data_IF_776032549227
#
_entry.id   IF_776032549227
#
_cell.length_a   1.000
_cell.length_b   1.000
_cell.length_c   1.000
_cell.angle_alpha   90.00
_cell.angle_beta   90.00
_cell.angle_gamma   90.00
#
_symmetry.space_group_name_H-M   'P 1'
#
loop_
_entity.id
_entity.type
_entity.pdbx_description
1 polymer ?
#
# COMPACT_ATOMS: atom_id res chain seq x y z
N UNK A 1 -4.07 14.75 27.62
CA UNK A 1 -4.47 13.27 27.80
C UNK A 1 -3.24 12.22 26.90
N UNK A 2 -2.57 11.76 27.50
CA UNK A 2 -1.38 11.25 26.60
C UNK A 2 -2.01 10.08 26.14
N UNK A 3 -1.83 9.81 24.68
CA UNK A 3 -1.47 8.66 23.39
C UNK A 3 -0.72 7.90 24.27
N UNK A 4 -0.47 6.86 24.36
CA UNK A 4 0.46 5.69 25.02
C UNK A 4 1.26 5.43 23.14
N UNK A 5 2.60 5.05 23.57
CA UNK A 5 3.54 4.87 21.98
C UNK A 5 3.12 3.24 21.75
N UNK A 6 3.21 3.32 20.27
CA UNK A 6 2.81 2.67 19.67
C UNK A 6 3.68 1.14 19.54
N UNK A 7 3.04 -0.14 20.31
CA UNK A 7 3.76 -0.81 19.76
C UNK A 7 4.25 -1.71 18.80
N UNK A 8 5.34 -2.43 18.02
CA UNK A 8 5.87 -2.65 16.80
C UNK A 8 4.86 -3.89 16.75
N UNK A 9 3.86 -3.87 15.71
CA UNK A 9 3.24 -4.87 15.14
C UNK A 9 3.84 -6.17 15.14
N UNK A 10 3.85 -7.11 15.90
CA UNK A 10 4.04 -8.57 15.96
C UNK A 10 3.60 -9.27 14.24
N UNK A 11 4.89 -9.23 13.65
CA UNK A 11 3.92 -10.20 12.17
C UNK A 11 4.54 -11.46 13.10
N UNK A 12 3.46 -12.34 12.14
CA UNK A 12 3.90 -13.24 12.69
C UNK A 12 4.50 -13.80 11.54
N UNK A 13 5.82 -14.33 11.49
CA UNK A 13 6.77 -14.88 10.57
C UNK A 13 6.12 -16.70 11.13
N UNK A 14 5.64 -16.95 9.62
CA UNK A 14 5.73 -18.66 9.00
C UNK A 14 6.92 -19.08 8.52
N UNK A 15 7.63 -19.56 9.32
CA UNK A 15 8.83 -20.70 8.83
C UNK A 15 8.41 -21.51 7.95
N UNK A 16 8.76 -21.70 7.03
CA UNK A 16 8.48 -23.06 6.32
C UNK A 16 9.49 -24.15 6.54
N UNK A 17 8.92 -25.50 6.94
CA UNK A 17 9.39 -26.59 6.97
C UNK A 17 9.17 -26.87 8.21
N UNK A 18 8.08 -27.90 8.74
CA UNK A 18 8.19 -29.18 9.34
C UNK A 18 8.37 -30.03 8.55
N UNK A 19 9.60 -30.88 7.99
CA UNK A 19 8.85 -32.79 7.12
C UNK A 19 8.98 -33.60 8.39
N UNK A 20 7.36 -34.00 8.49
CA UNK A 20 7.40 -35.08 9.47
C UNK A 20 7.32 -36.21 8.67
N UNK A 21 8.00 -37.19 9.00
CA UNK A 21 8.19 -38.72 8.67
C UNK A 21 6.69 -39.45 8.56
N UNK A 22 6.05 -40.13 7.82
CA UNK A 22 5.00 -40.89 8.19
C UNK A 22 5.26 -42.34 9.32
N UNK A 23 5.40 -41.94 10.52
CA UNK A 23 5.64 -43.50 11.66
C UNK A 23 3.67 -44.27 10.95
N UNK A 24 4.13 -45.61 10.79
CA UNK A 24 3.26 -46.59 10.42
C UNK A 24 2.06 -46.61 11.71
N UNK A 25 0.76 -46.97 12.32
CA UNK A 25 0.42 -47.17 12.95
C UNK A 25 -0.79 -47.82 12.51
N UNK A 26 -0.86 -49.26 12.55
CA UNK A 26 -2.57 -49.95 12.01
C UNK A 26 -3.19 -49.97 12.93
N UNK A 27 -4.50 -49.12 12.74
CA UNK A 27 -5.80 -49.66 13.57
C UNK A 27 -6.79 -49.03 12.71
N UNK A 28 -7.83 -50.11 12.32
CA UNK A 28 -8.81 -49.76 11.48
C UNK A 28 -9.91 -48.86 12.41
N UNK A 29 -10.31 -47.36 11.96
CA UNK A 29 -10.69 -46.44 12.26
C UNK A 29 -11.53 -45.99 11.07
N UNK A 30 -12.97 -45.66 11.12
CA UNK A 30 -13.81 -44.73 10.20
C UNK A 30 -13.65 -44.13 9.30
N UNK A 31 -13.70 -44.03 7.81
CA UNK A 31 -13.13 -43.00 6.92
C UNK A 31 -14.13 -41.82 7.65
N UNK A 32 -13.44 -41.07 7.87
CA UNK A 32 -14.32 -39.59 7.84
C UNK A 32 -13.45 -38.81 6.71
N UNK A 33 -13.55 -38.85 5.22
CA UNK A 33 -13.32 -38.39 4.36
C UNK A 33 -13.61 -36.55 4.47
N UNK A 34 -12.44 -35.89 5.76
CA UNK A 34 -11.71 -35.04 5.39
C UNK A 34 -11.26 -34.60 3.43
N UNK A 35 -11.57 -33.59 3.49
CA UNK A 35 -11.30 -33.26 2.09
C UNK A 35 -10.26 -32.21 2.61
N UNK A 36 -9.28 -32.69 2.75
CA UNK A 36 -7.82 -31.58 2.84
C UNK A 36 -7.93 -31.02 1.34
N UNK A 37 -8.46 -30.39 1.27
CA UNK A 37 -7.94 -29.61 -0.41
C UNK A 37 -6.13 -29.55 -0.40
N UNK A 38 -5.32 -30.22 -1.28
CA UNK A 38 -4.30 -29.29 -1.06
C UNK A 38 -4.31 -28.29 -1.72
N UNK A 39 -4.26 -27.33 -1.11
CA UNK A 39 -3.79 -25.70 -1.67
C UNK A 39 -2.95 -25.55 -2.17
N UNK A 40 -2.92 -25.65 -3.81
CA UNK A 40 -1.58 -25.66 -5.11
C UNK A 40 -1.00 -24.34 -4.27
N UNK A 41 0.25 -24.44 -3.55
CA UNK A 41 1.29 -23.53 -3.26
C UNK A 41 1.78 -22.62 -4.50
N UNK A 42 1.59 -23.11 -5.55
CA UNK A 42 2.18 -22.20 -6.43
C UNK A 42 0.78 -21.15 -7.03
N UNK A 43 -0.53 -21.33 -6.86
CA UNK A 43 -1.07 -20.72 -6.39
C UNK A 43 -1.17 -19.01 -5.34
N UNK A 44 -0.59 -19.00 -5.02
CA UNK A 44 0.17 -18.06 -3.95
C UNK A 44 1.26 -17.39 -3.77
N UNK A 45 1.44 -15.74 -3.92
CA UNK A 45 2.43 -15.17 -4.26
C UNK A 45 2.61 -13.78 -2.45
N UNK A 46 3.87 -14.54 -2.14
CA UNK A 46 3.81 -13.70 -1.11
C UNK A 46 4.87 -12.51 -1.03
N UNK A 47 4.55 -11.25 -1.17
CA UNK A 47 5.19 -10.27 -1.42
C UNK A 47 6.25 -9.76 0.43
N UNK A 48 7.01 -9.18 -0.25
CA UNK A 48 8.00 -8.75 0.83
C UNK A 48 7.66 -6.99 0.75
N UNK A 49 7.33 -6.50 1.69
CA UNK A 49 7.03 -5.06 1.94
C UNK A 49 8.18 -4.55 2.08
N UNK A 50 8.52 -3.14 1.33
CA UNK A 50 9.49 -2.39 1.69
C UNK A 50 9.36 -0.68 2.16
N UNK A 51 10.03 -0.42 3.06
CA UNK A 51 9.93 0.57 3.15
C UNK A 51 11.19 1.50 1.87
N UNK A 52 10.29 2.22 0.94
CA UNK A 52 11.81 2.27 -0.44
C UNK A 52 12.86 3.11 0.16
N UNK A 53 12.57 4.01 1.32
CA UNK A 53 13.48 4.89 1.90
C UNK A 53 14.67 4.20 2.57
N UNK A 54 14.68 3.26 3.39
CA UNK A 54 14.99 2.70 4.75
C UNK A 54 15.53 1.03 4.51
N UNK A 55 15.11 0.99 2.87
CA UNK A 55 15.76 -0.76 2.78
C UNK A 55 17.22 -0.54 2.09
N UNK A 56 17.15 0.04 1.28
CA UNK A 56 18.55 -0.15 0.59
C UNK A 56 18.95 1.17 -0.09
N UNK A 57 20.27 1.38 0.16
CA UNK A 57 21.51 2.61 -1.15
C UNK A 57 20.98 1.79 -2.30
N UNK A 58 21.93 2.76 -3.34
CA UNK A 58 22.44 2.16 -4.22
C UNK A 58 23.97 1.97 -4.18
N UNK A 59 24.24 1.12 -4.82
CA UNK A 59 25.53 0.46 -4.68
C UNK A 59 25.90 -0.14 -3.82
N UNK A 60 27.12 0.12 -3.36
CA UNK A 60 27.54 -0.14 -1.54
C UNK A 60 27.90 0.60 -0.50
N UNK A 61 26.22 1.60 -1.01
CA UNK A 61 26.71 2.98 -0.11
C UNK A 61 26.23 2.71 1.89
N UNK A 62 26.82 3.07 2.74
CA UNK A 62 26.79 2.79 3.83
C UNK A 62 26.27 3.99 4.90
N UNK A 63 25.41 5.14 3.94
CA UNK A 63 25.08 6.05 4.84
C UNK A 63 24.44 5.25 6.20
N UNK A 64 24.92 6.27 7.41
CA UNK A 64 24.26 6.24 8.58
C UNK A 64 22.72 6.64 8.69
N UNK A 65 22.06 5.87 8.15
CA UNK A 65 20.54 6.07 8.80
C UNK A 65 20.43 6.43 10.49
N UNK A 66 19.72 7.43 10.71
CA UNK A 66 19.61 7.45 12.27
C UNK A 66 17.91 7.70 12.37
N UNK A 67 17.43 7.25 12.95
CA UNK A 67 15.61 6.60 12.63
C UNK A 67 15.00 7.84 13.32
N UNK A 68 15.63 8.15 14.49
CA UNK A 68 15.11 9.45 15.44
C UNK A 68 14.97 10.63 14.79
N UNK A 69 16.05 10.74 13.92
CA UNK A 69 16.00 11.96 13.18
C UNK A 69 15.19 12.55 12.07
N UNK A 70 14.23 11.35 11.78
CA UNK A 70 12.80 11.05 11.23
C UNK A 70 12.80 11.80 9.87
N UNK A 71 14.65 11.74 8.99
CA UNK A 71 14.57 12.38 7.76
C UNK A 71 14.77 11.44 6.69
N UNK A 72 14.92 11.47 5.67
CA UNK A 72 15.09 10.68 4.53
C UNK A 72 16.75 10.21 4.86
N UNK A 73 16.65 8.96 4.13
CA UNK A 73 17.64 8.16 4.90
C UNK A 73 18.50 7.95 2.98
N UNK A 74 17.73 7.84 2.29
CA UNK A 74 18.58 7.72 1.03
C UNK A 74 18.39 6.18 0.47
N UNK A 75 17.43 5.05 0.56
CA UNK A 75 16.97 4.20 0.15
C UNK A 75 16.18 4.66 -1.31
N UNK A 76 16.51 3.69 -1.84
CA UNK A 76 16.46 4.51 -3.79
C UNK A 76 15.95 2.96 -4.52
N UNK A 77 15.00 2.85 -5.79
CA UNK A 77 14.42 1.55 -6.61
C UNK A 77 15.79 0.99 -7.10
N UNK A 78 16.81 1.72 -7.17
CA UNK A 78 17.99 1.16 -7.37
C UNK A 78 19.01 0.44 -6.13
N UNK A 79 18.49 0.57 -4.95
CA UNK A 79 18.77 0.11 -3.87
C UNK A 79 18.20 -1.16 -3.93
N UNK A 80 17.22 -1.29 -3.85
CA UNK A 80 16.12 -2.52 -4.27
C UNK A 80 16.34 -3.15 -5.03
N UNK A 81 16.64 -2.81 -6.41
CA UNK A 81 17.08 -4.08 -7.67
C UNK A 81 18.54 -4.48 -6.77
N UNK A 82 19.78 -3.82 -6.43
CA UNK A 82 20.78 -4.52 -5.58
C UNK A 82 20.65 -5.71 -4.98
N UNK A 83 19.52 -5.66 -4.41
CA UNK A 83 18.79 -6.66 -3.00
C UNK A 83 18.01 -7.52 -3.14
N UNK A 84 17.80 -7.74 -4.96
CA UNK A 84 16.61 -9.07 -5.20
C UNK A 84 16.72 -10.09 -5.03
N UNK A 85 18.15 -10.31 -5.25
CA UNK A 85 18.71 -12.05 -5.11
C UNK A 85 18.67 -12.28 -4.04
N UNK A 86 19.09 -11.20 -2.54
CA UNK A 86 18.40 -11.68 -1.23
C UNK A 86 17.09 -11.68 -0.84
N UNK A 87 16.28 -11.00 -1.37
CA UNK A 87 14.65 -11.20 -1.32
C UNK A 87 14.25 -12.24 -2.55
N UNK A 88 14.72 -12.81 -3.47
CA UNK A 88 14.74 -13.98 -3.99
C UNK A 88 14.68 -15.10 -3.18
N UNK A 89 16.30 -15.12 -2.16
CA UNK A 89 16.74 -16.36 -2.08
C UNK A 89 16.13 -16.28 -0.27
N UNK A 90 15.21 -15.46 0.25
CA UNK A 90 14.53 -15.83 1.69
C UNK A 90 13.38 -16.40 0.57
N UNK A 91 12.45 -16.73 -0.70
CA UNK A 91 11.48 -17.27 -0.76
C UNK A 91 10.45 -16.62 -1.44
N UNK A 92 10.27 -15.01 -1.02
CA UNK A 92 9.33 -14.22 -1.90
C UNK A 92 9.04 -13.75 -3.24
N UNK A 93 7.82 -13.71 -3.74
CA UNK A 93 7.60 -13.85 -4.88
C UNK A 93 7.17 -12.43 -5.57
N UNK A 94 7.13 -11.60 -5.01
CA UNK A 94 6.52 -10.56 -4.74
C UNK A 94 7.96 -9.42 -4.53
N UNK A 95 7.89 -7.89 -4.19
CA UNK A 95 8.17 -6.52 -3.88
C UNK A 95 6.52 -5.80 -3.08
N UNK A 96 6.32 -5.77 -2.31
CA UNK A 96 5.41 -4.13 -2.07
C UNK A 96 5.89 -2.92 -1.39
N UNK A 97 6.25 -2.14 -2.08
CA UNK A 97 7.05 -1.03 -2.16
C UNK A 97 6.27 0.59 -1.30
N UNK A 98 6.59 1.45 -0.54
CA UNK A 98 6.13 2.59 -0.25
C UNK A 98 5.35 3.50 -1.50
N UNK A 99 4.36 4.10 -1.07
CA UNK A 99 3.84 4.93 -2.28
C UNK A 99 5.19 5.71 -2.88
N UNK A 100 4.99 5.45 -4.29
CA UNK A 100 5.95 6.33 -5.38
C UNK A 100 5.78 7.53 -5.69
N UNK A 101 4.46 8.45 -5.28
CA UNK A 101 4.40 9.82 -5.78
C UNK A 101 4.72 10.72 -4.81
N UNK A 102 5.16 12.11 -5.83
CA UNK A 102 6.01 13.36 -5.10
C UNK A 102 4.92 13.74 -3.59
N UNK A 103 6.04 13.86 -2.36
CA UNK A 103 5.16 14.26 -1.21
C UNK A 103 5.87 15.36 -0.82
N UNK A 104 5.12 15.84 0.35
CA UNK A 104 5.79 17.52 0.80
C UNK A 104 7.17 17.22 0.74
N UNK A 105 7.88 18.25 0.86
CA UNK A 105 8.73 18.44 0.96
C UNK A 105 9.20 19.42 2.48
N UNK A 106 10.01 18.95 2.70
CA UNK A 106 11.19 19.64 4.35
C UNK A 106 10.44 19.21 5.22
N UNK A 107 10.85 19.91 6.54
CA UNK A 107 10.29 19.06 8.07
C UNK A 107 9.01 19.13 8.54
N UNK A 108 8.34 18.64 8.68
CA UNK A 108 6.75 18.81 9.77
C UNK A 108 7.03 18.61 11.04
N UNK A 109 5.60 19.23 11.53
CA UNK A 109 5.43 18.47 12.69
C UNK A 109 6.42 16.84 13.26
N UNK A 110 6.67 15.96 12.67
CA UNK A 110 6.38 14.87 12.67
C UNK A 110 8.11 14.24 11.72
N UNK A 111 8.41 15.45 10.93
CA UNK A 111 10.06 14.91 10.54
C UNK A 111 9.57 15.28 8.27
N UNK A 112 10.37 14.41 8.12
CA UNK A 112 10.17 14.52 6.62
C UNK A 112 9.02 13.36 5.55
N UNK A 113 8.73 13.39 4.86
CA UNK A 113 7.75 12.70 4.19
C UNK A 113 8.36 11.00 3.53
N UNK A 114 9.29 11.02 4.21
CA UNK A 114 10.51 9.77 3.75
C UNK A 114 9.83 8.31 4.06
N UNK A 115 8.07 8.35 4.24
CA UNK A 115 7.60 6.93 4.23
C UNK A 115 6.88 7.00 2.79
N UNK A 116 6.35 8.31 2.14
CA UNK A 116 5.51 8.54 1.01
C UNK A 116 3.57 8.47 0.97
N UNK A 117 3.43 8.54 2.49
CA UNK A 117 2.32 8.83 2.57
C UNK A 117 1.69 9.93 3.12
N UNK A 118 2.32 10.96 2.25
CA UNK A 118 2.03 12.27 2.66
C UNK A 118 2.01 13.17 1.22
N UNK A 119 1.08 12.75 0.36
CA UNK A 119 1.38 13.12 -1.57
C UNK A 119 1.37 14.94 -1.20
N UNK A 120 1.71 15.24 -2.49
CA UNK A 120 1.41 16.68 -3.00
C UNK A 120 1.60 16.76 -4.48
N UNK A 121 1.71 15.33 -5.16
CA UNK A 121 1.82 15.61 -6.69
C UNK A 121 1.39 13.89 -7.28
N UNK A 122 0.37 13.41 -7.45
CA UNK A 122 0.19 12.27 -7.79
C UNK A 122 0.66 11.58 -9.39
N UNK A 123 0.58 12.90 -9.98
CA UNK A 123 1.65 13.03 -11.51
C UNK A 123 3.35 12.65 -11.58
N UNK A 124 3.42 12.96 -10.34
CA UNK A 124 5.48 13.03 -10.63
C UNK A 124 5.65 11.73 -9.54
N UNK A 125 6.95 11.29 -9.96
CA UNK A 125 7.28 10.56 -8.80
C UNK A 125 8.30 10.93 -7.44
N UNK A 126 8.46 10.50 -6.49
CA UNK A 126 9.11 11.22 -5.53
C UNK A 126 11.05 10.84 -5.77
N UNK A 127 11.50 12.24 -6.43
CA UNK A 127 12.43 12.45 -6.46
C UNK A 127 13.78 11.59 -5.44
N UNK A 128 13.17 11.57 -3.88
CA UNK A 128 14.09 10.92 -3.00
C UNK A 128 14.20 9.30 -3.30
N UNK A 129 13.47 8.96 -4.34
CA UNK A 129 13.63 7.28 -4.37
C UNK A 129 13.92 6.95 -5.55
N UNK A 130 14.21 7.82 -6.52
CA UNK A 130 14.71 8.04 -7.93
C UNK A 130 14.00 8.60 -8.88
N UNK A 131 14.54 7.96 -10.47
CA UNK A 131 13.75 8.95 -11.62
C UNK A 131 12.83 7.81 -12.00
N UNK A 132 11.51 8.13 -12.64
CA UNK A 132 10.86 7.28 -13.57
C UNK A 132 11.29 6.04 -14.47
N UNK A 133 12.82 6.36 -14.72
CA UNK A 133 13.17 5.04 -15.26
C UNK A 133 13.71 4.18 -14.53
N UNK A 134 14.06 4.40 -12.90
CA UNK A 134 14.62 3.77 -12.27
C UNK A 134 13.27 2.95 -11.43
N UNK A 135 12.19 3.26 -11.34
CA UNK A 135 10.93 2.58 -11.11
C UNK A 135 10.98 1.60 -12.05
N UNK A 136 10.82 2.02 -13.40
CA UNK A 136 10.52 1.05 -14.67
C UNK A 136 11.84 -0.11 -14.89
N UNK A 137 13.34 0.15 -14.43
CA UNK A 137 14.24 -0.75 -14.44
C UNK A 137 13.68 -1.66 -13.47
N UNK A 138 13.18 -1.70 -12.20
CA UNK A 138 12.86 -2.04 -11.02
C UNK A 138 11.97 -3.33 -11.27
N UNK A 139 10.72 -2.75 -12.13
CA UNK A 139 9.73 -3.86 -12.32
C UNK A 139 10.73 -4.80 -13.81
N UNK A 140 10.74 -3.85 -14.76
CA UNK A 140 11.79 -5.39 -15.39
C UNK A 140 12.70 -6.33 -14.48
N UNK A 141 13.62 -5.65 -13.36
CA UNK A 141 14.50 -7.02 -13.09
C UNK A 141 13.84 -7.31 -11.83
N UNK A 142 12.10 -6.98 -11.46
CA UNK A 142 11.84 -8.48 -10.50
C UNK A 142 11.03 -9.48 -11.64
N UNK A 143 10.56 -8.66 -12.85
CA UNK A 143 9.73 -9.87 -13.97
C UNK A 143 10.61 -10.42 -14.61
N UNK A 144 12.41 -10.11 -14.88
CA UNK A 144 13.27 -11.04 -15.56
C UNK A 144 13.19 -11.85 -14.32
N UNK A 145 13.04 -11.24 -13.24
CA UNK A 145 13.20 -13.01 -11.99
C UNK A 145 11.71 -14.14 -11.65
N UNK A 146 10.91 -13.81 -12.69
CA UNK A 146 9.23 -14.11 -12.58
C UNK A 146 8.68 -13.94 -11.01
N UNK A 147 9.37 -12.67 -10.60
CA UNK A 147 8.73 -12.01 -9.54
C UNK A 147 7.98 -10.65 -10.03
N UNK A 148 7.24 -10.53 -9.11
CA UNK A 148 6.18 -8.96 -9.31
C UNK A 148 6.59 -7.29 -8.22
N UNK A 149 5.83 -6.60 -9.13
CA UNK A 149 6.04 -5.58 -8.48
C UNK A 149 4.27 -5.18 -7.67
N UNK A 150 4.37 -4.68 -6.32
CA UNK A 150 3.58 -4.06 -5.77
C UNK A 150 3.53 -2.73 -4.98
N UNK A 151 2.86 -1.79 -5.09
CA UNK A 151 2.85 -0.64 -5.05
C UNK A 151 1.76 -0.21 -4.36
N UNK A 152 2.35 0.80 -3.09
CA UNK A 152 1.28 1.65 -2.65
C UNK A 152 0.76 2.37 -2.71
N UNK A 153 -0.21 2.56 -2.61
CA UNK A 153 -1.22 3.91 -3.53
C UNK A 153 -2.18 4.59 -2.09
N UNK A 154 -2.11 5.92 -2.07
CA UNK A 154 -3.21 7.20 -1.22
C UNK A 154 -4.14 8.00 -2.22
N UNK A 155 -5.42 7.71 -1.75
CA UNK A 155 -6.86 8.02 -2.78
C UNK A 155 -6.68 9.21 -1.52
N UNK A 156 -7.07 8.71 -0.11
CA UNK A 156 -7.88 9.09 1.10
C UNK A 156 -7.39 10.70 1.33
N UNK A 157 -6.64 11.06 0.99
CA UNK A 157 -5.64 12.43 1.45
C UNK A 157 -4.57 13.01 0.93
N UNK A 158 -4.03 13.99 1.06
CA UNK A 158 -3.02 14.35 0.42
C UNK A 158 -2.04 14.88 1.62
N UNK A 159 -0.88 15.36 1.80
CA UNK A 159 -0.09 15.87 2.37
C UNK A 159 -0.72 16.92 3.71
N UNK A 160 -0.11 17.35 4.84
CA UNK A 160 -0.41 18.12 5.47
C UNK A 160 -0.86 19.53 4.80
N UNK A 161 -2.47 20.29 5.00
CA UNK A 161 -2.87 21.27 4.96
C UNK A 161 -3.16 22.28 5.35
N UNK A 162 -2.09 23.05 6.26
CA UNK A 162 -2.50 24.08 7.63
C UNK A 162 -2.73 25.37 6.93
N UNK A 163 -3.32 25.66 5.63
CA UNK A 163 -3.16 26.84 5.32
C UNK A 163 -4.01 27.17 3.88
N UNK A 164 -4.18 28.16 3.00
CA UNK A 164 -4.77 28.12 2.10
C UNK A 164 -3.68 27.75 0.75
N UNK A 165 -2.63 28.47 1.27
CA UNK A 165 -1.21 28.31 0.34
C UNK A 165 -0.92 26.73 0.35
N UNK A 166 -1.52 25.79 1.15
CA UNK A 166 -0.48 24.76 1.31
C UNK A 166 -1.39 24.05 0.10
N UNK A 167 -3.14 23.76 -0.23
CA UNK A 167 -3.66 23.68 -1.48
C UNK A 167 -3.26 24.17 -2.71
N UNK A 168 -2.47 25.26 -2.95
CA UNK A 168 -1.71 25.84 -3.78
C UNK A 168 -0.89 24.79 -4.78
N UNK A 169 -0.06 24.11 -3.64
CA UNK A 169 0.50 23.47 -3.90
C UNK A 169 0.41 22.03 -4.85
N UNK A 170 -0.78 21.57 -4.23
CA UNK A 170 -1.36 20.43 -4.06
C UNK A 170 -1.20 20.01 -6.21
N UNK A 171 -0.95 19.16 -6.71
CA UNK A 171 -1.19 18.64 -8.17
C UNK A 171 -1.93 17.27 -8.39
N UNK A 172 -3.18 17.11 -8.83
CA UNK A 172 -3.83 17.93 -9.18
C UNK A 172 -4.74 19.21 -8.43
N UNK A 173 -5.06 18.13 -7.27
CA UNK A 173 -5.91 18.84 -6.33
C UNK A 173 -5.73 20.21 -5.77
N UNK A 174 -5.60 21.50 -6.66
CA UNK A 174 -4.86 22.44 -5.88
C UNK A 174 -6.11 23.80 -5.47
N UNK A 175 -7.21 23.07 -4.93
CA UNK A 175 -7.84 23.94 -4.49
C UNK A 175 -9.02 23.30 -3.25
N UNK A 176 -9.24 23.76 -2.53
CA UNK A 176 -10.00 23.62 -0.93
C UNK A 176 -11.40 22.63 -1.34
N UNK A 177 -11.73 22.95 -2.57
CA UNK A 177 -13.03 22.48 -2.97
C UNK A 177 -12.98 21.32 -3.83
N UNK A 178 -11.84 20.72 -3.86
CA UNK A 178 -11.49 19.18 -4.02
C UNK A 178 -11.80 18.29 -2.55
N UNK A 179 -11.67 18.93 -1.38
CA UNK A 179 -11.50 18.03 0.06
C UNK A 179 -12.31 18.54 0.49
N UNK A 180 -12.82 17.28 1.59
CA UNK A 180 -14.04 17.65 2.66
C UNK A 180 -14.20 18.65 3.65
N UNK A 181 -14.62 19.80 4.47
CA UNK A 181 -14.37 20.69 5.15
C UNK A 181 -13.63 20.16 6.00
N UNK A 182 -12.56 21.03 6.69
CA UNK A 182 -11.38 20.46 7.71
C UNK A 182 -12.63 20.35 8.60
N UNK A 183 -12.20 19.18 9.46
CA UNK A 183 -12.42 18.29 10.57
C UNK A 183 -11.46 17.21 10.73
N UNK A 184 -11.40 16.81 12.35
CA UNK A 184 -10.68 15.55 12.59
C UNK A 184 -11.57 14.85 13.16
N UNK A 185 -10.91 13.21 12.75
CA UNK A 185 -12.04 12.10 12.93
C UNK A 185 -12.03 12.32 14.65
N UNK A 186 -13.01 12.18 14.99
CA UNK A 186 -13.76 12.02 16.72
C UNK A 186 -13.99 10.81 17.14
N UNK A 187 -14.54 10.10 15.98
CA UNK A 187 -15.59 9.16 16.58
C UNK A 187 -15.36 7.85 15.08
N UNK A 188 -14.19 7.20 15.26
CA UNK A 188 -13.88 6.18 14.54
C UNK A 188 -14.85 4.65 14.30
N UNK A 189 -16.04 5.03 14.95
CA UNK A 189 -17.37 3.93 15.62
C UNK A 189 -18.47 4.92 14.19
N UNK A 190 -18.15 6.20 14.03
CA UNK A 190 -18.89 6.77 12.96
C UNK A 190 -18.57 7.14 11.74
N UNK A 191 -18.94 5.83 10.48
CA UNK A 191 -18.40 5.57 9.45
C UNK A 191 -18.45 7.41 8.55
N UNK A 192 -19.64 7.40 8.57
CA UNK A 192 -19.31 9.15 8.08
C UNK A 192 -18.19 10.35 8.57
N UNK A 193 -17.79 10.30 9.80
CA UNK A 193 -17.14 11.19 10.11
C UNK A 193 -15.40 9.96 9.86
N UNK A 194 -15.54 9.06 9.70
CA UNK A 194 -14.31 8.22 9.23
C UNK A 194 -13.84 8.58 8.25
N UNK A 195 -15.25 8.78 6.90
CA UNK A 195 -15.16 8.71 5.60
C UNK A 195 -14.81 10.28 5.00
N UNK A 196 -15.10 11.43 5.68
CA UNK A 196 -15.47 12.74 5.66
C UNK A 196 -14.70 13.68 6.23
N UNK A 197 -14.25 13.22 7.42
CA UNK A 197 -12.93 13.94 8.22
C UNK A 197 -11.79 13.57 8.21
N UNK A 198 -10.60 14.82 8.46
CA UNK A 198 -9.25 14.15 8.17
C UNK A 198 -8.18 13.60 9.00
N UNK A 199 -7.84 12.52 8.92
CA UNK A 199 -6.83 12.28 9.39
C UNK A 199 -5.51 12.87 10.18
N UNK A 200 -5.17 12.37 11.06
CA UNK A 200 -4.26 13.54 11.84
C UNK A 200 -4.33 14.27 13.05
N UNK A 201 -3.68 15.28 13.39
CA UNK A 201 -4.17 15.90 14.75
C UNK A 201 -3.76 17.47 14.38
N UNK A 202 -3.86 18.29 15.03
CA UNK A 202 -3.77 19.69 15.67
C UNK A 202 -2.80 20.36 14.62
N UNK A 203 -1.54 19.30 15.24
CA UNK A 203 -0.08 19.89 13.95
C UNK A 203 0.27 19.19 12.99
N UNK A 204 -0.63 17.69 12.26
CA UNK A 204 -0.21 17.61 11.30
C UNK A 204 -1.96 17.03 10.87
N UNK A 205 -2.56 17.93 10.04
CA UNK A 205 -4.14 17.28 9.71
C UNK A 205 -3.92 17.45 8.05
N UNK A 206 -3.95 15.97 7.70
CA UNK A 206 -4.12 15.31 6.01
C UNK A 206 -5.42 15.47 5.59
N UNK A 207 -5.15 16.98 4.05
CA UNK A 207 -6.42 17.22 3.57
C UNK A 207 -7.44 15.97 3.30
N UNK A 208 -8.86 15.67 3.40
CA UNK A 208 -9.41 14.49 3.28
C UNK A 208 -9.72 14.88 1.74
N UNK A 209 -9.59 13.66 0.61
CA UNK A 209 -10.00 13.94 -0.53
C UNK A 209 -11.72 13.82 -0.71
N UNK A 210 -12.37 14.83 -1.44
CA UNK A 210 -13.77 14.74 -1.65
C UNK A 210 -13.89 13.58 -2.63
N UNK A 211 -14.27 12.37 -2.11
CA UNK A 211 -14.58 11.21 -3.18
C UNK A 211 -16.17 11.26 -3.73
N UNK A 212 -16.60 12.14 -3.37
CA UNK A 212 -18.10 11.72 -3.60
C UNK A 212 -18.32 12.95 -5.32
N UNK A 213 -17.21 13.50 -5.53
CA UNK A 213 -16.92 14.35 -6.60
C UNK A 213 -16.67 13.72 -7.66
N UNK A 214 -17.32 13.37 -8.55
CA UNK A 214 -17.39 12.80 -10.17
C UNK A 214 -16.54 12.84 -10.72
N UNK A 215 -15.65 13.89 -10.69
CA UNK A 215 -14.30 14.59 -11.49
C UNK A 215 -13.46 14.33 -10.86
N UNK A 216 -13.38 14.09 -9.60
CA UNK A 216 -11.96 13.83 -8.82
C UNK A 216 -12.17 12.08 -8.76
N UNK A 217 -13.08 10.87 -8.67
CA UNK A 217 -13.43 9.54 -9.19
C UNK A 217 -13.00 9.25 -10.31
N UNK A 218 -13.11 10.53 -11.26
CA UNK A 218 -12.91 9.93 -12.71
C UNK A 218 -11.60 10.38 -12.53
N UNK A 219 -10.09 11.61 -11.99
CA UNK A 219 -9.62 11.76 -12.03
C UNK A 219 -8.90 10.70 -11.54
N UNK A 220 -8.71 10.60 -10.23
CA UNK A 220 -8.20 8.96 -9.64
C UNK A 220 -8.22 7.99 -10.62
N UNK A 221 -9.32 7.21 -11.48
CA UNK A 221 -9.89 6.67 -11.89
C UNK A 221 -8.13 6.30 -13.11
N UNK A 222 -8.07 7.90 -13.97
CA UNK A 222 -7.36 7.64 -15.16
C UNK A 222 -6.50 7.64 -14.67
N UNK A 223 -6.01 8.05 -13.07
CA UNK A 223 -4.44 8.79 -12.68
C UNK A 223 -4.02 6.62 -12.69
N UNK A 224 -4.65 5.90 -11.54
CA UNK A 224 -4.16 4.81 -11.30
C UNK A 224 -4.32 3.69 -12.42
N UNK A 225 -4.62 4.08 -13.84
CA UNK A 225 -4.51 3.02 -14.34
C UNK A 225 -3.16 3.65 -15.91
N UNK A 226 -2.88 5.04 -15.52
CA UNK A 226 -1.88 5.62 -16.30
C UNK A 226 -0.36 4.88 -15.45
N UNK A 227 -0.48 5.16 -14.12
CA UNK A 227 0.47 4.86 -13.10
C UNK A 227 1.05 3.24 -13.11
N UNK A 228 0.18 2.51 -13.25
CA UNK A 228 0.15 1.12 -13.15
C UNK A 228 0.44 0.62 -14.68
N UNK A 229 0.02 1.04 -15.68
CA UNK A 229 0.67 1.35 -17.16
C UNK A 229 1.93 1.39 -17.57
N UNK A 230 2.10 2.53 -16.92
CA UNK A 230 3.82 3.66 -17.18
C UNK A 230 4.69 2.76 -16.16
N UNK A 231 4.70 1.94 -15.30
CA UNK A 231 5.92 1.62 -14.93
C UNK A 231 5.81 0.00 -14.69
N UNK A 232 4.77 -0.66 -15.21
CA UNK A 232 4.64 -1.62 -15.40
C UNK A 232 4.40 -2.65 -13.88
N UNK A 233 3.16 -2.39 -12.74
CA UNK A 233 2.84 -2.64 -11.83
C UNK A 233 2.11 -3.92 -11.83
N UNK A 234 2.08 -4.66 -11.34
CA UNK A 234 1.72 -5.96 -11.40
C UNK A 234 0.11 -6.42 -9.80
N UNK A 235 0.10 -5.20 -9.05
CA UNK A 235 -0.62 -5.04 -7.79
C UNK A 235 -0.85 -4.12 -7.06
N UNK A 236 -1.57 -3.49 -6.42
CA UNK A 236 -1.83 -2.21 -5.60
C UNK A 236 -2.25 -2.39 -4.63
N UNK A 237 -1.34 -1.84 -3.33
CA UNK A 237 -2.08 -2.13 -2.12
C UNK A 237 -2.98 -0.31 -1.80
N UNK A 238 -4.13 -0.15 -1.33
CA UNK A 238 -4.29 1.46 -0.69
C UNK A 238 -4.23 1.15 0.54
N UNK A 239 -3.84 2.25 0.32
CA UNK A 239 -4.04 2.82 1.92
C UNK A 239 -4.94 3.39 2.50
N UNK A 240 -5.48 3.39 3.85
CA UNK A 240 -6.51 3.72 4.24
C UNK A 240 -8.05 3.69 3.70
N UNK A 241 -7.96 2.57 3.38
CA UNK A 241 -9.32 2.34 2.00
C UNK A 241 -10.56 2.62 2.95
N UNK A 242 -10.67 2.04 4.22
CA UNK A 242 -11.90 2.31 4.96
C UNK A 242 -12.35 3.67 5.32
N UNK A 243 -11.05 4.82 5.32
CA UNK A 243 -11.47 6.35 5.17
C UNK A 243 -12.21 6.70 3.78
N UNK A 244 -12.58 5.84 2.55
CA UNK A 244 -12.72 6.39 0.94
C UNK A 244 -14.46 5.31 1.14
N UNK A 245 -15.29 6.31 0.96
CA UNK A 245 -16.90 5.71 0.65
C UNK A 245 -16.25 4.25 -0.18
N UNK A 246 -17.38 3.10 0.45
CA UNK A 246 -16.88 1.55 -0.45
C UNK A 246 -17.15 1.48 -1.97
N UNK A 247 -18.03 2.24 -2.50
CA UNK A 247 -18.99 2.09 -4.02
C UNK A 247 -17.74 2.89 -4.73
N UNK A 248 -16.79 3.44 -4.28
CA UNK A 248 -15.67 4.26 -5.05
C UNK A 248 -14.77 3.05 -5.69
N UNK A 249 -14.86 2.34 -4.98
CA UNK A 249 -13.47 1.45 -5.22
C UNK A 249 -13.53 0.09 -6.01
N UNK A 250 -14.77 -0.38 -6.46
CA UNK A 250 -15.10 -1.14 -7.58
C UNK A 250 -14.45 -0.52 -8.99
N UNK A 251 -14.80 0.80 -9.26
CA UNK A 251 -14.08 1.86 -10.45
C UNK A 251 -13.21 1.55 -10.14
N UNK A 252 -12.28 2.30 -9.46
CA UNK A 252 -11.36 2.45 -9.44
C UNK A 252 -10.23 0.56 -9.49
N UNK A 253 -10.35 0.04 -8.31
CA UNK A 253 -10.14 -1.29 -8.99
C UNK A 253 -9.74 -2.15 -10.46
N UNK A 254 -11.37 -1.41 -11.06
CA UNK A 254 -11.48 -2.21 -12.21
C UNK A 254 -10.42 -1.21 -13.35
N UNK A 255 -10.18 -0.03 -13.31
CA UNK A 255 -9.23 1.48 -13.82
C UNK A 255 -8.11 0.42 -13.61
N UNK A 256 -7.29 0.20 -12.40
CA UNK A 256 -6.38 -0.25 -12.09
C UNK A 256 -5.82 -1.25 -13.18
N UNK A 257 -7.00 -2.59 -12.94
CA UNK A 257 -6.69 -3.21 -14.01
C UNK A 257 -5.79 -4.66 -13.47
N UNK A 258 -5.31 -4.91 -12.48
CA UNK A 258 -4.53 -5.55 -11.46
C UNK A 258 -4.88 -5.67 -10.17
N UNK A 259 -3.98 -6.82 -9.63
CA UNK A 259 -4.64 -6.90 -8.51
C UNK A 259 -4.64 -5.85 -7.41
N UNK A 260 -5.57 -5.66 -6.90
CA UNK A 260 -5.85 -4.46 -5.50
C UNK A 260 -6.27 -5.10 -4.34
N UNK A 261 -5.31 -4.93 -3.02
CA UNK A 261 -5.68 -5.22 -1.81
C UNK A 261 -5.73 -3.71 -0.79
N UNK A 262 -6.85 -3.60 -0.10
CA UNK A 262 -7.11 -2.22 0.80
C UNK A 262 -6.29 -2.57 2.02
N UNK A 263 -6.52 -1.64 2.83
CA UNK A 263 -5.87 -1.85 4.12
C UNK A 263 -7.39 -1.04 4.59
N UNK A 264 -7.84 -2.35 5.72
CA UNK A 264 -9.32 -1.93 6.47
C UNK A 264 -9.09 -2.29 7.85
N UNK A 265 -8.10 -1.26 8.74
CA UNK A 265 -8.17 -1.66 10.21
C UNK A 265 -9.53 -1.40 10.74
N UNK A 266 -9.45 -2.75 11.01
CA UNK A 266 -10.65 -2.87 12.01
C UNK A 266 -11.11 -4.29 12.76
N UNK A 267 -11.62 -4.38 13.62
CA UNK A 267 -11.75 -5.71 14.38
C UNK A 267 -12.47 -6.63 14.21
N UNK A 268 -14.08 -5.84 13.62
CA UNK A 268 -15.01 -6.79 13.35
C UNK A 268 -14.44 -7.39 12.01
N UNK A 269 -14.02 -9.03 11.70
CA UNK A 269 -14.21 -9.30 10.08
C UNK A 269 -15.42 -9.35 9.21
N UNK A 270 -16.84 -9.12 9.86
CA UNK A 270 -17.75 -9.00 9.15
C UNK A 270 -17.76 -7.20 8.42
N UNK A 271 -17.23 -6.31 9.20
CA UNK A 271 -16.36 -5.19 8.63
C UNK A 271 -16.02 -4.90 8.05
N UNK A 272 -14.51 -5.35 8.07
CA UNK A 272 -13.40 -5.83 6.77
C UNK A 272 -14.14 -7.17 5.43
N UNK A 273 -14.93 -7.62 5.63
CA UNK A 273 -15.55 -8.64 4.89
C UNK A 273 -16.16 -7.81 3.79
N UNK A 274 -16.95 -7.13 4.43
CA UNK A 274 -18.05 -5.94 3.48
C UNK A 274 -16.66 -5.12 1.75
N UNK A 275 -16.13 -4.81 2.40
CA UNK A 275 -14.69 -4.67 1.45
C UNK A 275 -14.43 -4.98 0.31
N UNK A 276 -14.56 -6.65 0.65
CA UNK A 276 -14.07 -7.54 0.04
C UNK A 276 -15.32 -8.33 -1.12
N UNK A 277 -16.59 -7.59 -0.92
CA UNK A 277 -17.87 -7.92 -1.40
C UNK A 277 -18.09 -7.05 -2.55
N UNK A 278 -17.63 -5.89 -2.68
CA UNK A 278 -18.05 -4.77 -3.54
C UNK A 278 -17.58 -5.13 -4.89
N UNK A 279 -16.89 -5.96 -5.47
CA UNK A 279 -15.98 -6.29 -6.69
C UNK A 279 -16.19 -6.68 -7.49
N UNK A 280 -16.59 -6.34 -9.13
CA UNK A 280 -17.19 -6.73 -10.29
C UNK A 280 -16.21 -8.04 -10.44
N UNK A 281 -16.29 -9.31 -10.48
CA UNK A 281 -15.29 -10.62 -11.63
C UNK A 281 -14.79 -10.15 -12.48
N UNK A 282 -13.43 -9.57 -12.79
CA UNK A 282 -12.84 -9.78 -13.84
C UNK A 282 -12.15 -10.89 -13.41
N UNK A 283 -11.36 -12.01 -14.56
CA UNK A 283 -10.96 -12.91 -14.64
C UNK A 283 -9.09 -12.58 -13.75
N UNK A 284 -8.56 -13.19 -12.92
CA UNK A 284 -7.74 -12.77 -12.45
C UNK A 284 -6.24 -12.52 -13.28
N UNK A 285 -5.43 -11.98 -12.89
CA UNK A 285 -4.07 -12.24 -13.05
C UNK A 285 -3.33 -12.99 -12.11
N UNK A 286 -2.08 -13.31 -12.63
CA UNK A 286 -1.58 -14.83 -11.77
C UNK A 286 -1.13 -14.44 -10.35
N UNK A 287 -1.59 -12.95 -9.47
CA UNK A 287 -1.64 -13.19 -8.26
C UNK A 287 -2.66 -14.03 -7.57
N UNK A 288 -3.62 -14.51 -8.11
CA UNK A 288 -4.54 -14.89 -6.96
C UNK A 288 -5.65 -16.13 -8.36
N UNK A 289 -6.03 -17.14 -7.04
CA UNK A 289 -6.97 -18.38 -7.13
C UNK A 289 -7.94 -17.58 -5.99
N UNK A 290 -8.05 -16.46 -5.48
CA UNK A 290 -8.99 -16.54 -3.95
C UNK A 290 -8.85 -14.84 -3.67
N UNK A 291 -9.94 -14.31 -4.84
CA UNK A 291 -10.24 -12.99 -4.50
C UNK A 291 -10.29 -12.39 -3.31
N UNK A 292 -8.74 -11.47 -3.14
CA UNK A 292 -9.24 -10.20 -1.98
C UNK A 292 -9.52 -8.82 -3.25
N UNK A 293 -10.61 -8.55 -3.29
CA UNK A 293 -11.29 -7.33 -3.48
C UNK A 293 -11.41 -6.50 -2.61
N UNK A 294 -11.28 -5.13 -2.26
CA UNK A 294 -11.98 -4.19 -1.97
C UNK A 294 -12.86 -4.39 -1.74
#
# INVERSE_FOLDING_TARGET
>A
MSCPPHAPSRWLLFSRRALLQPQSLNGKAARSTRYVHEVDSSAYVYPFQVLTDRFALEGAGTARCITDDRKYCGGTYRGIIDKLDYIQQLGFDAIWISPVVANVEGFTAYGEAYHGYWAQDIYNLNPHFGTPGDLVALSSALHARKMYLMVDVVVNHFGPANSSASYASFNPLNQPSYFHPECLITDYNNQTDVEQCWLGDDKLALADVDTENPRIVKMFNHWIKFLVKGYGIDGIRIDTAKHVRKDFWPAFAASSGVYTVGEVWHENTTYVADYTRSCPVSPPPPFVSNRACL
#
